data_IF_952891056696
#
_entry.id   IF_952891056696
#
_cell.length_a   1.000
_cell.length_b   1.000
_cell.length_c   1.000
_cell.angle_alpha   90.00
_cell.angle_beta   90.00
_cell.angle_gamma   90.00
#
_symmetry.space_group_name_H-M   'P 1'
#
loop_
_entity.id
_entity.type
_entity.pdbx_description
1 polymer ?
#
# COMPACT_ATOMS: atom_id res chain seq x y z
N UNK A 1 6.65 15.77 21.89
CA UNK A 1 6.42 17.26 21.29
C UNK A 1 5.85 17.33 20.21
N UNK A 2 4.99 17.51 19.89
CA UNK A 2 3.98 17.43 18.66
C UNK A 2 4.53 17.36 17.75
N UNK A 3 3.72 16.67 16.77
CA UNK A 3 3.97 16.06 15.55
C UNK A 3 4.09 17.44 14.35
N UNK A 4 5.38 16.92 13.30
CA UNK A 4 5.45 17.43 12.12
C UNK A 4 5.33 16.22 11.13
N UNK A 5 4.04 16.27 10.37
CA UNK A 5 3.86 15.03 9.55
C UNK A 5 4.88 15.31 8.10
N UNK A 6 5.61 14.46 8.34
CA UNK A 6 6.80 14.85 6.79
C UNK A 6 5.59 14.67 5.57
N UNK A 7 5.56 16.06 5.19
CA UNK A 7 4.44 16.07 3.95
C UNK A 7 5.78 16.17 3.01
N UNK A 8 5.56 15.22 1.77
CA UNK A 8 6.96 15.21 0.74
C UNK A 8 6.32 15.60 -0.31
N UNK A 9 6.32 16.60 -1.37
CA UNK A 9 6.10 17.01 -2.27
C UNK A 9 6.69 15.84 -3.68
N UNK A 10 5.56 15.38 -4.27
CA UNK A 10 6.24 14.48 -5.50
C UNK A 10 5.59 14.86 -6.71
N UNK A 11 6.15 15.13 -8.04
CA UNK A 11 6.14 15.61 -9.19
C UNK A 11 5.59 14.51 -9.64
N UNK A 12 4.03 15.05 -9.91
CA UNK A 12 3.11 13.55 -10.93
C UNK A 12 3.17 14.41 -12.40
N UNK A 13 3.01 13.86 -13.25
CA UNK A 13 2.50 14.05 -15.08
C UNK A 13 1.38 14.48 -15.17
N UNK A 14 0.91 16.29 -15.55
CA UNK A 14 -0.19 16.45 -15.59
C UNK A 14 -1.54 15.46 -16.14
N UNK A 15 -1.18 14.78 -16.87
CA UNK A 15 -2.09 13.55 -17.36
C UNK A 15 -2.58 12.53 -16.48
N UNK A 16 -1.90 11.77 -14.87
CA UNK A 16 -1.70 11.25 -14.23
C UNK A 16 -2.73 12.18 -13.23
N UNK A 17 -2.32 13.35 -12.67
CA UNK A 17 -3.11 13.99 -12.02
C UNK A 17 -4.52 14.47 -12.29
N UNK A 18 -4.59 14.73 -13.47
CA UNK A 18 -5.89 15.35 -13.98
C UNK A 18 -6.86 14.12 -13.65
N UNK A 19 -6.50 12.59 -13.51
CA UNK A 19 -7.40 11.31 -13.62
C UNK A 19 -7.15 10.92 -11.95
N UNK A 20 -6.27 11.41 -11.68
CA UNK A 20 -6.44 11.62 -9.96
C UNK A 20 -7.52 12.26 -9.80
N UNK A 21 -7.33 13.47 -9.70
CA UNK A 21 -8.54 14.71 -9.34
C UNK A 21 -9.49 14.41 -9.93
N UNK A 22 -10.35 13.85 -10.91
CA UNK A 22 -11.48 13.56 -11.41
C UNK A 22 -12.02 12.38 -10.37
N UNK A 23 -11.06 11.67 -10.22
CA UNK A 23 -11.56 10.42 -9.18
C UNK A 23 -12.01 10.66 -7.97
N UNK A 24 -10.63 11.50 -7.55
CA UNK A 24 -10.67 12.60 -5.65
C UNK A 24 -12.28 13.17 -6.18
N UNK A 25 -12.89 14.30 -6.91
CA UNK A 25 -14.08 14.47 -6.92
C UNK A 25 -15.04 13.67 -7.11
N UNK A 26 -14.59 12.49 -7.35
CA UNK A 26 -16.19 11.71 -7.59
C UNK A 26 -16.09 10.55 -6.31
N UNK A 27 -15.11 11.24 -5.65
CA UNK A 27 -14.77 10.25 -4.23
C UNK A 27 -15.34 10.96 -2.90
N UNK A 28 -15.68 10.15 -1.89
CA UNK A 28 -15.74 10.99 -0.44
C UNK A 28 -14.59 12.01 -0.05
N UNK A 29 -13.44 12.11 -0.57
CA UNK A 29 -12.30 12.66 0.10
C UNK A 29 -12.48 14.32 -0.47
N UNK A 30 -12.16 15.01 0.46
CA UNK A 30 -12.20 16.36 0.37
C UNK A 30 -11.06 17.34 -0.11
N UNK A 31 -9.98 16.43 -0.30
CA UNK A 31 -8.32 16.34 -0.54
C UNK A 31 -8.01 15.82 -1.75
N UNK A 32 -7.44 15.87 -2.43
CA UNK A 32 -6.61 15.23 -3.27
C UNK A 32 -5.29 14.26 -2.67
N UNK A 33 -4.75 15.32 -2.08
CA UNK A 33 -3.59 14.31 -0.94
C UNK A 33 -3.93 13.10 -0.39
N UNK A 34 -5.32 13.70 0.33
CA UNK A 34 -5.65 12.23 1.10
C UNK A 34 -5.79 11.02 0.22
N UNK A 35 -6.21 11.72 -0.84
CA UNK A 35 -6.88 10.82 -1.71
C UNK A 35 -5.50 9.81 -2.41
N UNK A 36 -4.61 10.56 -2.73
CA UNK A 36 -3.25 9.67 -3.27
C UNK A 36 -2.41 9.51 -1.88
N UNK A 37 -2.69 9.77 -1.15
CA UNK A 37 -2.23 8.80 0.19
C UNK A 37 -2.63 7.41 0.11
N UNK A 38 -4.00 7.82 0.28
CA UNK A 38 -4.74 6.31 0.66
C UNK A 38 -4.71 5.40 -0.89
N UNK A 39 -4.30 5.73 -1.84
CA UNK A 39 -4.53 4.38 -3.18
C UNK A 39 -3.01 4.18 -2.81
N UNK A 40 -1.88 4.83 -2.36
CA UNK A 40 -0.46 4.37 -2.38
C UNK A 40 -0.40 3.72 -1.33
N UNK A 41 -0.52 3.72 -0.37
CA UNK A 41 -0.90 2.74 0.99
C UNK A 41 -1.75 1.63 0.98
N UNK A 42 -2.89 1.81 0.15
CA UNK A 42 -3.29 0.39 -0.03
C UNK A 42 -2.69 -0.26 -1.21
N UNK A 43 -2.19 0.32 -2.01
CA UNK A 43 -1.03 -0.34 -3.23
C UNK A 43 0.29 -0.77 -2.41
N UNK A 44 1.04 -0.27 -1.80
CA UNK A 44 1.89 -0.56 -1.08
C UNK A 44 1.18 -1.60 0.06
N UNK A 45 0.61 -1.38 1.10
CA UNK A 45 -0.52 -2.49 1.50
C UNK A 45 -0.32 -4.30 0.77
N UNK A 46 -0.91 -3.80 -0.29
CA UNK A 46 -1.15 -4.95 -1.42
C UNK A 46 0.45 -5.33 -1.74
N UNK A 47 1.42 -4.85 -2.23
CA UNK A 47 2.95 -5.30 -2.28
C UNK A 47 3.36 -5.85 -1.14
N UNK A 48 3.45 -5.22 -0.21
CA UNK A 48 4.46 -5.54 0.91
C UNK A 48 3.70 -6.91 1.55
N UNK A 49 2.03 -6.66 1.29
CA UNK A 49 1.36 -8.21 2.38
C UNK A 49 1.46 -9.25 1.43
N UNK A 50 2.01 -9.19 -0.21
CA UNK A 50 2.41 -10.07 -1.04
C UNK A 50 3.94 -10.40 -1.07
N UNK A 51 4.85 -9.38 -0.38
CA UNK A 51 6.03 -10.06 -0.41
C UNK A 51 6.37 -10.95 1.47
N UNK A 52 5.35 -10.50 2.31
CA UNK A 52 5.32 -10.37 3.55
C UNK A 52 4.51 -12.18 3.59
N UNK A 53 3.64 -11.92 2.83
CA UNK A 53 2.70 -13.74 2.63
C UNK A 53 3.59 -14.67 1.87
N UNK A 54 4.35 -14.15 1.06
CA UNK A 54 5.42 -15.01 0.17
C UNK A 54 6.50 -15.36 1.05
N UNK A 55 7.13 -14.95 1.93
CA UNK A 55 8.26 -15.07 2.66
C UNK A 55 7.30 -15.87 4.08
N UNK A 56 6.12 -15.85 4.38
CA UNK A 56 5.48 -16.46 5.43
C UNK A 56 4.77 -18.00 5.06
N UNK A 57 4.51 -17.98 3.99
CA UNK A 57 4.59 -19.67 3.17
C UNK A 57 5.60 -20.40 3.59
N UNK A 58 6.45 -19.57 3.44
CA UNK A 58 7.76 -20.08 3.36
C UNK A 58 8.31 -20.80 4.82
N UNK A 59 8.00 -20.34 5.73
CA UNK A 59 8.21 -20.20 7.27
C UNK A 59 6.97 -21.29 7.88
N UNK A 60 5.72 -21.42 7.32
CA UNK A 60 5.02 -22.18 7.71
C UNK A 60 5.41 -23.36 6.79
N UNK A 61 5.37 -23.61 5.76
CA UNK A 61 6.10 -24.62 5.04
C UNK A 61 7.50 -25.43 5.96
N UNK A 62 8.10 -24.34 6.11
CA UNK A 62 9.26 -25.25 6.87
C UNK A 62 8.28 -25.89 8.54
N UNK A 63 8.06 -25.20 9.21
CA UNK A 63 7.44 -25.83 10.09
C UNK A 63 6.45 -27.06 10.13
N UNK A 64 5.75 -27.10 9.30
CA UNK A 64 4.86 -28.34 8.52
C UNK A 64 5.61 -28.99 8.36
N UNK A 65 7.00 -29.26 7.48
CA UNK A 65 7.74 -30.26 7.12
C UNK A 65 7.98 -31.00 8.46
N UNK A 66 8.40 -29.69 9.69
CA UNK A 66 9.24 -30.44 10.55
C UNK A 66 8.61 -30.84 11.73
N UNK A 67 6.82 -30.87 11.36
CA UNK A 67 5.90 -31.53 12.60
C UNK A 67 5.28 -32.31 11.13
N UNK A 68 6.03 -32.99 10.04
CA UNK A 68 5.75 -34.29 9.01
C UNK A 68 4.61 -34.45 8.58
N UNK A 69 4.28 -33.57 8.32
CA UNK A 69 2.97 -33.69 7.65
C UNK A 69 2.89 -33.53 6.18
N UNK A 70 3.88 -33.54 5.27
CA UNK A 70 4.45 -33.20 4.02
C UNK A 70 5.65 -33.94 3.82
N UNK A 71 5.48 -34.99 3.55
CA UNK A 71 7.09 -35.70 2.75
C UNK A 71 7.66 -35.24 1.67
#
# INVERSE_FOLDING_TARGET
MAGDGDDTTVTLGSDIYARVEKRADQSEFDDVSEYVEYVLDSLLTELEGQSESAEDDEEVRERLRELGYLE
#
